data_IF_339583423098
#
_entry.id   IF_339583423098
#
_cell.length_a   1.000
_cell.length_b   1.000
_cell.length_c   1.000
_cell.angle_alpha   90.00
_cell.angle_beta   90.00
_cell.angle_gamma   90.00
#
_symmetry.space_group_name_H-M   'P 1'
#
loop_
_entity.id
_entity.type
_entity.pdbx_description
1 polymer ?
#
# COMPACT_ATOMS: atom_id res chain seq x y z
N UNK A 1 11.74 1.39 4.57
CA UNK A 1 12.28 3.25 2.74
C UNK A 1 12.39 1.27 2.10
N UNK A 2 11.09 2.01 0.93
CA UNK A 2 10.93 0.49 -0.25
C UNK A 2 12.29 1.02 -0.94
N UNK A 3 12.28 -0.08 -1.77
CA UNK A 3 13.54 -0.32 -2.97
C UNK A 3 13.22 0.59 -3.97
N UNK A 4 12.13 0.89 -4.05
CA UNK A 4 12.00 2.54 -4.81
C UNK A 4 12.70 3.64 -4.46
N UNK A 5 12.39 3.96 -3.28
CA UNK A 5 12.68 4.97 -2.63
C UNK A 5 13.81 5.19 -2.52
N UNK A 6 14.74 3.64 -2.27
CA UNK A 6 16.39 3.38 -2.21
C UNK A 6 16.56 3.75 -3.73
N UNK A 7 16.27 3.30 -4.83
CA UNK A 7 17.20 3.57 -6.06
C UNK A 7 16.61 5.14 -6.43
N UNK A 8 16.00 5.76 -5.91
CA UNK A 8 15.16 7.43 -6.20
C UNK A 8 16.35 8.00 -5.73
N UNK A 9 16.80 8.32 -4.43
CA UNK A 9 17.78 8.41 -3.14
C UNK A 9 19.56 8.00 -4.38
N UNK A 10 19.48 7.14 -4.14
CA UNK A 10 20.66 6.50 -5.11
C UNK A 10 21.07 7.71 -6.45
N UNK A 11 19.89 7.81 -7.44
CA UNK A 11 19.50 8.37 -8.61
C UNK A 11 20.18 9.79 -8.17
N UNK A 12 19.53 10.39 -7.13
CA UNK A 12 19.82 11.86 -6.64
C UNK A 12 21.77 12.18 -6.36
N UNK A 13 22.03 10.46 -5.73
CA UNK A 13 23.22 10.97 -5.17
C UNK A 13 24.08 10.82 -6.82
N UNK A 14 23.64 10.03 -7.60
CA UNK A 14 24.44 10.36 -8.74
C UNK A 14 24.13 11.57 -9.40
N UNK A 15 23.32 12.19 -9.84
CA UNK A 15 22.84 13.86 -9.80
C UNK A 15 23.71 14.58 -9.99
N UNK A 16 23.71 14.52 -8.77
CA UNK A 16 24.81 14.92 -7.48
C UNK A 16 25.98 15.58 -8.02
N UNK A 17 27.15 14.17 -7.84
CA UNK A 17 27.83 13.81 -8.60
C UNK A 17 28.22 14.11 -9.41
N UNK A 18 27.22 14.27 -10.67
CA UNK A 18 27.39 14.53 -12.06
C UNK A 18 27.66 16.13 -11.99
N UNK A 19 26.98 17.15 -11.54
CA UNK A 19 26.74 18.44 -11.34
C UNK A 19 28.12 18.73 -10.94
N UNK A 20 28.70 18.00 -9.93
CA UNK A 20 29.61 18.19 -8.80
C UNK A 20 31.10 17.88 -10.11
N UNK A 21 30.98 16.94 -10.60
CA UNK A 21 31.93 17.22 -11.90
C UNK A 21 31.88 17.90 -12.97
N UNK A 22 30.47 18.25 -13.19
CA UNK A 22 30.32 19.87 -14.27
C UNK A 22 31.33 21.34 -13.82
N UNK A 23 31.28 21.06 -12.50
CA UNK A 23 31.89 22.41 -11.79
C UNK A 23 33.28 21.92 -11.82
N UNK A 24 34.06 20.92 -12.25
CA UNK A 24 35.46 21.15 -11.91
C UNK A 24 36.32 21.55 -12.99
N UNK A 25 37.65 22.17 -12.83
CA UNK A 25 38.21 22.62 -13.46
C UNK A 25 38.51 22.52 -14.47
N UNK A 26 39.08 22.34 -16.22
CA UNK A 26 39.57 21.82 -16.48
C UNK A 26 41.37 21.46 -16.19
N UNK A 27 41.62 22.37 -15.99
CA UNK A 27 43.48 22.44 -15.14
C UNK A 27 43.40 21.43 -14.09
N UNK A 28 42.53 20.93 -13.16
CA UNK A 28 42.64 20.08 -12.23
C UNK A 28 42.47 18.82 -12.98
N UNK A 29 41.76 18.36 -14.10
CA UNK A 29 41.60 17.32 -15.16
C UNK A 29 43.03 17.08 -15.64
N UNK A 30 43.52 18.07 -15.96
CA UNK A 30 44.79 18.26 -16.73
C UNK A 30 45.62 17.52 -16.05
N UNK A 31 46.19 18.05 -14.84
CA UNK A 31 46.75 17.57 -14.12
C UNK A 31 46.87 16.41 -12.80
N UNK A 32 45.74 15.79 -12.98
CA UNK A 32 45.14 14.88 -12.63
C UNK A 32 45.56 13.40 -13.77
N UNK A 33 45.39 13.86 -15.07
CA UNK A 33 45.76 13.40 -16.12
C UNK A 33 47.34 13.03 -16.34
N UNK A 34 48.21 13.61 -16.48
CA UNK A 34 48.93 14.45 -16.46
C UNK A 34 50.23 13.33 -15.19
N UNK A 35 49.36 13.28 -14.42
CA UNK A 35 50.07 12.38 -13.13
C UNK A 35 49.70 10.71 -13.18
N UNK A 36 48.80 10.59 -14.17
CA UNK A 36 48.36 9.29 -14.51
C UNK A 36 48.96 8.37 -15.67
N UNK A 37 48.96 9.67 -16.68
CA UNK A 37 49.63 9.46 -18.08
C UNK A 37 50.26 10.49 -18.81
N UNK A 38 51.53 10.49 -18.68
CA UNK A 38 52.11 11.57 -19.08
C UNK A 38 52.09 11.46 -20.57
N UNK A 39 51.95 10.94 -21.08
CA UNK A 39 52.15 10.93 -22.83
C UNK A 39 50.72 11.20 -23.24
N UNK A 40 49.78 10.99 -22.63
CA UNK A 40 48.43 10.99 -23.23
C UNK A 40 48.34 12.69 -23.88
N UNK A 41 47.48 12.53 -24.94
CA UNK A 41 47.59 13.81 -25.86
C UNK A 41 46.44 14.55 -25.10
N UNK A 42 46.93 16.13 -25.15
CA UNK A 42 45.88 16.84 -24.64
C UNK A 42 44.65 17.18 -24.76
N UNK A 43 43.57 17.98 -23.92
CA UNK A 43 42.23 17.49 -24.20
C UNK A 43 41.67 19.22 -24.79
N UNK A 44 41.26 19.14 -25.82
CA UNK A 44 40.59 20.59 -26.10
C UNK A 44 39.91 20.84 -25.38
N UNK A 45 39.87 22.43 -25.12
CA UNK A 45 38.80 23.29 -24.21
C UNK A 45 37.38 23.11 -24.76
N UNK A 46 36.88 22.50 -26.33
CA UNK A 46 35.52 21.93 -26.21
C UNK A 46 35.61 21.02 -26.03
N UNK A 47 36.25 20.04 -26.14
CA UNK A 47 35.71 18.63 -24.85
C UNK A 47 35.51 19.09 -23.77
N UNK A 48 35.68 19.64 -22.95
CA UNK A 48 35.57 19.89 -21.62
C UNK A 48 33.78 21.01 -21.57
N UNK A 49 33.76 21.74 -22.55
CA UNK A 49 32.95 22.22 -22.64
C UNK A 49 31.34 21.32 -23.07
N UNK A 50 31.82 20.32 -23.84
CA UNK A 50 30.99 19.31 -24.29
C UNK A 50 30.71 18.09 -22.70
N UNK A 51 31.78 18.39 -22.17
CA UNK A 51 31.68 17.35 -21.16
C UNK A 51 30.66 17.87 -19.82
N UNK A 52 30.82 19.35 -19.97
CA UNK A 52 29.63 19.91 -18.54
C UNK A 52 28.53 19.57 -19.03
N UNK A 53 28.33 20.09 -20.23
CA UNK A 53 26.79 19.98 -21.25
C UNK A 53 26.43 18.96 -21.26
N UNK A 54 27.21 17.69 -20.98
CA UNK A 54 26.32 16.49 -21.16
C UNK A 54 26.23 16.17 -19.33
N UNK A 55 26.84 16.29 -18.65
CA UNK A 55 26.80 15.99 -17.33
C UNK A 55 25.69 16.69 -16.58
N UNK A 56 25.80 18.14 -16.81
CA UNK A 56 24.36 19.07 -16.40
C UNK A 56 22.94 18.47 -17.33
N UNK A 57 22.83 18.12 -18.09
CA UNK A 57 21.75 17.72 -18.95
C UNK A 57 20.94 15.93 -18.32
N UNK A 58 22.75 15.04 -18.09
CA UNK A 58 21.88 14.11 -17.60
C UNK A 58 21.48 14.16 -15.86
N UNK A 59 22.23 15.48 -15.10
CA UNK A 59 22.23 15.04 -14.10
C UNK A 59 20.39 15.93 -13.96
N UNK A 60 20.25 16.86 -14.67
CA UNK A 60 18.73 17.02 -14.88
C UNK A 60 17.62 16.40 -15.34
N UNK A 61 17.82 15.37 -16.22
CA UNK A 61 17.18 14.20 -16.51
C UNK A 61 17.05 13.45 -15.21
N UNK A 62 17.91 12.95 -14.82
CA UNK A 62 18.19 12.06 -13.51
C UNK A 62 16.87 13.00 -12.36
N UNK A 63 17.62 14.14 -12.03
CA UNK A 63 16.83 14.70 -11.05
C UNK A 63 14.69 15.00 -11.64
N UNK A 64 14.58 15.14 -12.52
CA UNK A 64 13.34 14.85 -13.19
C UNK A 64 12.49 13.49 -12.95
N UNK A 65 13.52 12.85 -13.56
CA UNK A 65 13.04 11.08 -13.08
C UNK A 65 13.01 10.58 -11.45
N UNK A 66 13.66 11.32 -10.66
CA UNK A 66 14.15 10.65 -9.76
C UNK A 66 12.72 11.74 -8.54
N UNK A 67 12.32 12.58 -9.56
CA UNK A 67 11.15 13.57 -8.58
C UNK A 67 9.95 13.25 -8.80
N UNK A 68 9.70 12.52 -10.36
CA UNK A 68 8.73 11.63 -10.50
C UNK A 68 8.52 10.01 -9.80
N UNK A 69 9.47 9.68 -10.00
CA UNK A 69 9.59 8.53 -9.22
C UNK A 69 9.53 8.24 -7.69
N UNK A 70 9.55 9.21 -6.59
CA UNK A 70 9.19 9.85 -5.49
C UNK A 70 7.62 10.41 -5.59
N UNK A 71 6.98 10.87 -6.44
CA UNK A 71 5.56 10.95 -6.24
C UNK A 71 4.65 9.34 -6.47
N UNK A 72 5.24 8.69 -7.34
CA UNK A 72 4.68 7.17 -7.07
C UNK A 72 4.75 6.86 -6.23
N UNK A 73 6.38 6.69 -5.49
CA UNK A 73 6.73 5.74 -4.29
C UNK A 73 5.51 6.39 -3.03
N UNK A 74 5.29 7.86 -3.18
CA UNK A 74 4.13 8.07 -2.04
C UNK A 74 2.42 7.91 -2.43
N UNK A 75 2.47 8.05 -3.37
CA UNK A 75 0.79 7.50 -3.74
C UNK A 75 1.14 5.80 -3.91
N UNK A 76 1.47 4.93 -3.14
CA UNK A 76 1.60 3.45 -3.11
C UNK A 76 2.08 3.22 -1.78
N UNK A 77 2.45 4.25 -0.82
CA UNK A 77 2.48 3.52 0.55
C UNK A 77 1.04 4.76 1.62
N UNK A 78 0.59 4.14 2.44
CA UNK A 78 -0.16 4.38 3.24
C UNK A 78 -0.26 5.49 4.50
N UNK A 79 -0.41 6.59 4.32
CA UNK A 79 0.23 7.71 5.61
C UNK A 79 -0.55 6.95 6.47
N UNK A 80 -0.04 7.43 8.10
CA UNK A 80 -0.80 6.53 9.64
C UNK A 80 -2.11 7.42 9.13
N UNK A 81 -2.05 8.75 8.98
CA UNK A 81 -3.47 9.56 9.00
C UNK A 81 -4.48 8.70 8.24
N UNK A 82 -3.88 8.60 7.06
CA UNK A 82 -5.09 8.03 5.83
C UNK A 82 -5.62 6.77 6.14
N UNK A 83 -4.46 5.73 6.93
CA UNK A 83 -4.62 4.56 7.41
C UNK A 83 -6.18 4.56 8.39
N UNK A 84 -5.74 5.68 9.54
CA UNK A 84 -6.63 6.10 10.61
C UNK A 84 -7.86 6.55 10.03
N UNK A 85 -7.99 7.53 9.45
CA UNK A 85 -9.55 7.99 8.99
C UNK A 85 -10.22 6.40 7.97
N UNK A 86 -9.49 5.98 7.02
CA UNK A 86 -10.09 4.82 6.62
C UNK A 86 -10.40 3.73 7.07
N UNK A 87 -9.66 3.26 8.43
CA UNK A 87 -9.82 2.16 8.96
C UNK A 87 -11.17 2.99 10.21
N UNK A 88 -11.53 3.75 10.51
CA UNK A 88 -12.40 4.35 11.23
C UNK A 88 -13.74 4.47 10.40
N UNK A 89 -13.34 4.96 9.09
CA UNK A 89 -15.01 4.74 8.21
C UNK A 89 -15.45 3.44 7.87
N UNK A 90 -13.89 2.64 7.84
CA UNK A 90 -14.60 0.91 7.28
C UNK A 90 -15.40 0.41 8.73
N UNK A 91 -14.66 0.68 9.81
CA UNK A 91 -15.48 0.22 11.04
C UNK A 91 -17.13 1.29 11.32
N UNK A 92 -16.84 2.20 10.85
CA UNK A 92 -18.54 2.88 11.02
C UNK A 92 -19.41 2.09 9.73
N UNK A 93 -18.70 1.78 8.47
CA UNK A 93 -19.71 1.37 7.28
C UNK A 93 -20.32 -0.36 8.12
N UNK A 94 -18.86 -1.13 8.48
CA UNK A 94 -18.98 -2.49 8.60
C UNK A 94 -19.87 -2.72 9.78
N UNK A 95 -19.92 -1.77 11.09
CA UNK A 95 -20.78 -1.67 12.01
C UNK A 95 -22.14 -1.60 11.85
N UNK A 96 -23.07 -2.25 12.54
CA UNK A 96 -24.73 -2.78 11.97
C UNK A 96 -24.64 -3.24 10.84
N UNK A 97 -23.75 -3.67 10.09
CA UNK A 97 -24.09 -4.15 8.63
C UNK A 97 -24.68 -5.63 8.67
N UNK A 98 -25.36 -6.21 8.10
CA UNK A 98 -25.95 -7.92 7.62
C UNK A 98 -25.09 -8.49 6.62
N UNK A 99 -25.52 -9.68 7.14
CA UNK A 99 -24.91 -10.59 5.70
C UNK A 99 -25.47 -11.80 5.40
N UNK A 100 -25.13 -12.73 4.67
CA UNK A 100 -26.03 -14.11 4.34
C UNK A 100 -24.78 -15.00 4.58
N UNK A 101 -24.93 -16.34 5.57
CA UNK A 101 -23.49 -17.08 6.34
C UNK A 101 -24.14 -18.29 5.01
N UNK A 102 -23.36 -19.38 4.69
CA UNK A 102 -23.63 -20.61 4.22
C UNK A 102 -24.37 -21.36 4.30
N UNK A 103 -25.01 -21.86 3.49
CA UNK A 103 -26.64 -22.51 3.48
C UNK A 103 -26.37 -24.06 4.34
N UNK A 104 -24.75 -24.61 3.84
CA UNK A 104 -24.50 -25.85 4.90
C UNK A 104 -23.36 -25.54 5.80
N UNK A 105 -23.48 -24.22 6.73
CA UNK A 105 -22.30 -23.69 7.71
C UNK A 105 -23.07 -24.66 8.54
N UNK A 106 -22.08 -25.04 9.64
CA UNK A 106 -22.45 -25.50 11.25
C UNK A 106 -22.34 -24.81 11.88
N UNK A 107 -23.16 -24.89 13.04
CA UNK A 107 -22.96 -23.84 14.63
C UNK A 107 -21.56 -23.12 14.86
N UNK A 108 -20.27 -24.02 14.55
CA UNK A 108 -19.11 -23.95 14.45
C UNK A 108 -18.10 -23.28 13.11
N UNK A 109 -19.19 -22.98 12.44
CA UNK A 109 -18.42 -22.45 10.77
C UNK A 109 -17.44 -21.39 11.70
N UNK A 110 -16.34 -20.86 10.83
CA UNK A 110 -15.51 -20.18 10.55
C UNK A 110 -14.89 -19.68 9.36
N UNK A 111 -15.52 -20.50 8.55
CA UNK A 111 -15.32 -19.55 6.85
C UNK A 111 -15.63 -18.63 6.63
N UNK A 112 -16.98 -17.70 7.35
CA UNK A 112 -16.79 -16.50 7.13
C UNK A 112 -15.78 -15.43 7.66
N UNK A 113 -14.74 -15.90 8.32
CA UNK A 113 -13.60 -15.22 8.93
C UNK A 113 -12.37 -14.90 7.78
N UNK A 114 -12.48 -15.11 7.06
CA UNK A 114 -11.49 -14.96 5.91
C UNK A 114 -12.18 -14.63 5.02
N UNK A 115 -13.15 -14.53 4.23
CA UNK A 115 -14.26 -13.82 3.94
C UNK A 115 -14.08 -12.11 4.31
N UNK A 116 -13.99 -12.44 5.73
CA UNK A 116 -14.70 -11.11 6.10
C UNK A 116 -13.04 -10.25 6.22
N UNK A 117 -12.41 -10.62 6.38
CA UNK A 117 -10.71 -10.26 6.47
C UNK A 117 -10.68 -9.47 4.56
N UNK A 118 -10.55 -10.11 3.70
CA UNK A 118 -11.02 -9.38 2.94
C UNK A 118 -11.55 -8.28 2.39
N UNK A 119 -12.97 -8.80 3.02
CA UNK A 119 -14.27 -7.24 3.23
C UNK A 119 -13.66 -6.53 4.02
N UNK A 120 -12.98 -6.55 4.84
CA UNK A 120 -12.28 -5.21 5.64
C UNK A 120 -11.27 -4.38 4.86
N UNK A 121 -10.58 -5.39 4.31
CA UNK A 121 -9.75 -4.34 3.47
C UNK A 121 -10.29 -3.52 2.01
N UNK A 122 -11.41 -4.39 1.76
CA UNK A 122 -11.75 -3.49 0.48
C UNK A 122 -12.63 -2.15 0.97
N UNK A 123 -13.32 -2.36 2.85
CA UNK A 123 -13.79 -1.32 2.88
C UNK A 123 -12.90 0.09 3.34
N UNK A 124 -11.47 -0.62 3.77
CA UNK A 124 -10.66 0.11 4.03
C UNK A 124 -10.20 1.05 3.11
N UNK A 125 -9.73 0.09 1.81
CA UNK A 125 -9.05 1.01 0.24
C UNK A 125 -10.52 1.90 -0.16
N UNK A 126 -11.66 2.00 -0.21
CA UNK A 126 -12.98 2.79 -0.30
C UNK A 126 -13.14 3.79 0.51
N UNK A 127 -12.88 3.72 1.81
CA UNK A 127 -12.68 4.61 2.92
C UNK A 127 -11.43 5.23 2.83
N UNK A 128 -10.19 5.19 2.15
CA UNK A 128 -9.07 5.99 1.70
C UNK A 128 -9.26 7.04 1.28
N UNK A 129 -8.77 7.97 1.08
CA UNK A 129 -9.08 9.39 0.44
C UNK A 129 -8.55 9.28 -1.14
N UNK A 130 -8.41 10.36 -1.82
CA UNK A 130 -8.34 10.78 -3.15
C UNK A 130 -7.02 9.84 -3.62
N UNK A 131 -5.74 10.03 -2.84
CA UNK A 131 -4.95 9.80 -3.33
C UNK A 131 -4.33 8.96 -2.36
N UNK A 132 -5.23 7.88 -1.78
CA UNK A 132 -4.97 7.12 -1.40
C UNK A 132 -4.25 5.57 -2.24
N UNK A 133 -3.56 4.60 -1.73
CA UNK A 133 -3.12 3.77 -2.37
C UNK A 133 -4.25 2.47 -2.15
N UNK A 134 -4.61 2.11 -3.63
CA UNK A 134 -5.32 0.88 -4.40
C UNK A 134 -5.45 -0.67 -3.33
N UNK A 135 -3.71 -0.39 -2.72
CA UNK A 135 -3.56 -1.74 -2.00
C UNK A 135 -2.63 -1.60 -1.19
N UNK A 136 -2.01 -2.37 -0.46
CA UNK A 136 -1.10 -2.31 0.48
C UNK A 136 -1.64 -2.14 2.34
N UNK A 137 -2.99 -2.79 2.05
CA UNK A 137 -3.65 -3.12 3.19
C UNK A 137 -4.31 -4.66 3.24
N UNK A 138 -4.19 -5.06 4.56
CA UNK A 138 -3.53 -5.97 5.08
C UNK A 138 -4.50 -6.58 6.20
N UNK A 139 -5.80 -6.96 5.93
CA UNK A 139 -6.49 -7.63 7.29
C UNK A 139 -6.32 -8.77 7.56
N UNK A 140 -5.09 -9.38 8.91
CA UNK A 140 -4.22 -10.51 9.10
C UNK A 140 -6.43 -11.48 10.30
N UNK A 141 -6.59 -12.32 10.25
CA UNK A 141 -7.08 -12.64 11.61
C UNK A 141 -6.53 -13.48 12.91
N UNK A 142 -6.88 -12.93 13.63
CA UNK A 142 -6.04 -14.13 14.91
C UNK A 142 -6.45 -14.94 15.03
N UNK A 143 -5.24 -16.26 15.28
CA UNK A 143 -5.82 -17.46 15.88
C UNK A 143 -6.67 -17.74 16.91
N UNK A 144 -7.06 -16.81 17.60
CA UNK A 144 -8.16 -17.21 18.72
C UNK A 144 -9.26 -16.78 18.38
N UNK A 145 -9.63 -16.95 17.29
CA UNK A 145 -10.95 -16.68 16.81
C UNK A 145 -12.16 -17.31 17.00
N UNK A 146 -13.60 -17.64 17.19
CA UNK A 146 -14.41 -18.01 16.98
C UNK A 146 -15.52 -17.90 16.04
N UNK A 147 -16.41 -18.72 16.03
CA UNK A 147 -17.68 -18.76 14.66
C UNK A 147 -18.30 -17.28 15.03
N UNK A 148 -18.19 -16.67 16.53
CA UNK A 148 -18.99 -15.39 16.91
C UNK A 148 -18.09 -13.94 17.01
N UNK A 149 -17.14 -14.66 16.88
CA UNK A 149 -16.03 -13.35 17.16
C UNK A 149 -14.67 -13.37 16.52
N UNK A 150 -14.48 -12.39 15.98
CA UNK A 150 -13.32 -12.60 15.12
C UNK A 150 -12.33 -11.37 15.44
N UNK A 151 -11.22 -11.09 15.62
CA UNK A 151 -10.12 -10.05 15.67
C UNK A 151 -9.18 -10.34 14.40
N UNK A 152 -9.11 -8.94 13.70
CA UNK A 152 -8.58 -9.12 12.59
C UNK A 152 -6.80 -7.63 13.17
N UNK A 153 -5.62 -7.75 12.87
CA UNK A 153 -4.61 -6.80 12.73
C UNK A 153 -4.93 -6.32 11.08
N UNK A 154 -5.00 -5.24 10.87
CA UNK A 154 -5.45 -4.30 10.01
C UNK A 154 -3.99 -3.58 10.02
N UNK A 155 -2.99 -3.72 8.63
CA UNK A 155 -1.83 -3.01 8.65
C UNK A 155 -1.84 -2.23 7.40
N UNK A 156 -1.00 -0.88 7.51
CA UNK A 156 -1.18 -0.41 6.17
C UNK A 156 -0.07 0.78 6.09
N UNK A 157 1.30 0.87 5.95
CA UNK A 157 2.17 1.63 5.83
C UNK A 157 2.96 0.64 7.38
N UNK A 158 3.18 1.88 8.23
CA UNK A 158 3.88 1.70 9.58
C UNK A 158 2.94 1.46 10.70
N UNK A 159 1.68 1.41 10.40
CA UNK A 159 0.08 1.54 11.22
C UNK A 159 -0.32 -0.34 11.54
N UNK A 160 -0.75 0.12 12.75
CA UNK A 160 -1.79 -1.41 12.85
C UNK A 160 -2.78 -0.70 13.54
N UNK A 161 -3.89 -1.21 13.36
CA UNK A 161 -5.27 -1.59 13.96
C UNK A 161 -5.76 -2.62 14.62
N UNK A 162 -6.57 -3.03 15.47
CA UNK A 162 -6.91 -4.48 15.86
C UNK A 162 -8.82 -4.09 15.78
N UNK A 163 -9.02 -4.49 14.75
CA UNK A 163 -11.00 -4.50 14.84
C UNK A 163 -11.17 -6.07 14.99
N UNK A 164 -12.09 -5.72 15.82
CA UNK A 164 -12.82 -6.91 16.43
C UNK A 164 -14.40 -6.85 15.97
N UNK A 165 -14.87 -7.76 15.52
CA UNK A 165 -16.20 -8.21 14.97
C UNK A 165 -16.84 -8.98 15.78
N UNK A 166 -18.22 -8.77 16.20
CA UNK A 166 -19.24 -9.95 16.59
C UNK A 166 -20.26 -10.34 15.84
N UNK A 167 -20.41 -11.67 15.79
CA UNK A 167 -21.00 -12.00 14.21
C UNK A 167 -22.13 -12.72 15.17
N UNK A 168 -23.60 -12.13 15.40
CA UNK A 168 -24.94 -12.55 15.75
C UNK A 168 -25.96 -13.25 14.49
N UNK A 169 -26.64 -14.82 14.89
CA UNK A 169 -27.58 -14.91 14.26
C UNK A 169 -28.96 -14.24 14.28
N UNK A 170 -29.03 -13.72 13.08
CA UNK A 170 -30.34 -13.13 12.84
C UNK A 170 -31.54 -13.68 12.20
N UNK A 171 -32.45 -14.43 13.01
CA UNK A 171 -33.03 -15.25 12.53
C UNK A 171 -34.55 -15.03 11.48
N UNK A 172 -34.80 -13.31 11.64
CA UNK A 172 -35.97 -12.61 11.29
C UNK A 172 -35.08 -11.96 10.09
N UNK A 173 -33.94 -11.84 9.52
CA UNK A 173 -33.42 -11.87 8.30
C UNK A 173 -33.35 -13.08 7.58
N UNK A 174 -33.66 -14.37 8.31
CA UNK A 174 -33.52 -14.83 7.02
C UNK A 174 -34.19 -15.34 5.88
N UNK A 175 -33.51 -15.86 4.49
CA UNK A 175 -34.07 -15.64 3.55
C UNK A 175 -34.51 -17.05 3.09
N UNK A 176 -35.42 -17.38 2.61
CA UNK A 176 -36.25 -18.71 2.04
C UNK A 176 -36.76 -18.57 0.58
N UNK A 177 -35.83 -19.24 -0.21
CA UNK A 177 -35.88 -18.61 -1.84
C UNK A 177 -37.40 -19.19 -2.04
N UNK A 178 -38.23 -18.77 -3.41
CA UNK A 178 -39.12 -19.56 -3.80
C UNK A 178 -38.57 -21.15 -4.41
N UNK A 179 -39.46 -21.73 -4.50
CA UNK A 179 -39.48 -23.29 -4.56
C UNK A 179 -39.79 -22.67 -6.44
N UNK A 180 -38.86 -23.88 -6.97
CA UNK A 180 -39.38 -23.98 -8.91
C UNK A 180 -40.30 -24.10 -9.28
N UNK A 181 -41.81 -24.36 -8.21
CA UNK A 181 -43.11 -24.31 -8.69
C UNK A 181 -43.55 -23.40 -8.42
N UNK A 182 -43.17 -22.12 -7.68
CA UNK A 182 -43.61 -20.82 -6.91
C UNK A 182 -44.31 -20.66 -5.90
N UNK A 183 -44.06 -21.98 -5.09
CA UNK A 183 -44.01 -22.07 -3.31
C UNK A 183 -43.10 -21.48 -2.87
N UNK A 184 -43.14 -21.95 -1.41
CA UNK A 184 -42.06 -21.77 -0.40
C UNK A 184 -41.03 -22.78 -0.52
N UNK A 185 -39.74 -22.27 -0.59
CA UNK A 185 -38.41 -23.17 -0.70
C UNK A 185 -38.38 -24.13 0.49
N UNK A 186 -37.58 -24.90 0.42
CA UNK A 186 -36.84 -25.95 1.35
C UNK A 186 -35.20 -25.63 1.86
N UNK A 187 -34.83 -24.17 1.91
CA UNK A 187 -33.87 -24.27 2.15
C UNK A 187 -34.26 -23.00 2.70
N UNK A 188 -32.94 -22.68 3.67
CA UNK A 188 -33.29 -21.06 4.56
C UNK A 188 -31.87 -21.10 4.39
N UNK A 189 -31.76 -19.93 3.92
CA UNK A 189 -30.80 -18.91 4.20
C UNK A 189 -29.99 -18.12 5.57
N UNK A 190 -29.08 -18.53 6.15
CA UNK A 190 -28.99 -18.11 7.18
C UNK A 190 -28.51 -16.56 7.37
N UNK A 191 -29.23 -15.69 7.68
CA UNK A 191 -28.87 -14.31 8.33
C UNK A 191 -27.79 -13.77 9.54
N UNK A 192 -26.94 -13.10 9.47
CA UNK A 192 -26.32 -12.81 10.27
C UNK A 192 -25.82 -11.16 10.56
N UNK A 193 -25.90 -10.82 12.07
CA UNK A 193 -25.40 -8.89 12.23
C UNK A 193 -24.36 -8.82 12.35
N UNK A 194 -23.59 -7.55 12.46
CA UNK A 194 -22.12 -7.55 12.47
C UNK A 194 -22.08 -6.47 13.01
N UNK A 195 -21.65 -6.67 14.70
CA UNK A 195 -20.86 -5.49 15.74
C UNK A 195 -19.67 -5.20 15.17
N UNK A 196 -18.78 -4.29 14.90
CA UNK A 196 -17.76 -3.70 14.66
C UNK A 196 -17.04 -2.67 15.53
N UNK A 197 -15.83 -3.10 16.36
CA UNK A 197 -15.14 -1.70 16.56
C UNK A 197 -13.50 -2.35 16.47
N UNK A 198 -13.34 -1.22 16.49
CA UNK A 198 -11.53 -0.77 16.13
C UNK A 198 -10.82 0.26 17.29
N UNK A 199 -9.23 -0.62 17.82
CA UNK A 199 -8.77 0.28 18.47
C UNK A 199 -6.98 0.05 17.95
N UNK A 200 -6.21 1.19 18.02
CA UNK A 200 -4.92 1.28 17.75
C UNK A 200 -3.69 0.01 18.18
N UNK A 201 -2.99 -0.29 17.27
CA UNK A 201 -2.23 -1.02 17.60
C UNK A 201 -2.91 -2.45 17.02
N UNK A 202 -1.71 -3.84 17.30
CA UNK A 202 -2.53 -5.10 16.46
C UNK A 202 -3.29 -5.76 17.60
N UNK A 203 -4.06 -6.90 17.33
CA UNK A 203 -4.43 -7.80 17.83
C UNK A 203 -3.44 -9.09 18.06
#
# INVERSE_FOLDING_TARGET
MDALTELNVLGLILSAVLLAMACVKADRVRAWRAGTNPSAEELSDASFIAARVVFVALAGVGIYLCVQGFKVSDDTAWDDTELTTAVQGATDALDGSSGFGDIYAEDDDTGWIDEYATKIEQEVVEHGGGDAPQYGVNATPADSNTPSEARYTVTGGDSAFCMQVTRTRSKDGDYEPPGIGGGEGTVTVPSYDFAVTTRQGGC
#
